data_IF_736462107246
#
_entry.id   IF_736462107246
#
_cell.length_a   1.000
_cell.length_b   1.000
_cell.length_c   1.000
_cell.angle_alpha   90.00
_cell.angle_beta   90.00
_cell.angle_gamma   90.00
#
_symmetry.space_group_name_H-M   'P 1'
#
loop_
_entity.id
_entity.type
_entity.pdbx_description
1 polymer ?
#
# COMPACT_ATOMS: atom_id res chain seq x y z
N UNK A 1 -0.48 -18.53 -47.21
CA UNK A 1 -0.60 -17.08 -46.32
C UNK A 1 0.47 -17.06 -45.03
N UNK A 2 1.06 -17.16 -45.04
CA UNK A 2 2.00 -16.59 -43.77
C UNK A 2 1.53 -15.60 -42.81
N UNK A 3 1.26 -16.49 -41.70
CA UNK A 3 1.16 -15.18 -40.64
C UNK A 3 2.70 -14.73 -40.19
N UNK A 4 2.53 -13.78 -40.29
CA UNK A 4 4.29 -13.16 -39.43
C UNK A 4 4.11 -12.53 -38.22
N UNK A 5 3.22 -12.85 -37.28
CA UNK A 5 3.17 -12.55 -35.85
C UNK A 5 3.27 -13.22 -34.73
N UNK A 6 4.75 -14.25 -35.02
CA UNK A 6 4.78 -14.96 -33.90
C UNK A 6 6.17 -14.22 -33.16
N UNK A 7 5.58 -13.50 -32.40
CA UNK A 7 6.71 -12.45 -31.26
C UNK A 7 7.11 -13.85 -30.34
N UNK A 8 8.07 -13.98 -30.58
CA UNK A 8 9.20 -14.81 -29.27
C UNK A 8 8.44 -14.35 -27.96
N UNK A 9 8.32 -15.49 -27.34
CA UNK A 9 7.38 -15.16 -26.07
C UNK A 9 8.50 -14.55 -24.90
N UNK A 10 7.22 -13.31 -24.35
CA UNK A 10 7.67 -12.83 -22.74
C UNK A 10 8.07 -14.26 -21.95
N UNK A 11 8.71 -14.55 -21.77
CA UNK A 11 8.99 -15.92 -20.48
C UNK A 11 8.18 -15.53 -19.56
N UNK A 12 7.39 -16.47 -19.26
CA UNK A 12 6.03 -16.97 -18.49
C UNK A 12 5.55 -15.54 -17.27
N UNK A 13 4.57 -15.26 -17.29
CA UNK A 13 4.08 -14.95 -16.07
C UNK A 13 4.05 -16.29 -15.03
N UNK A 14 4.99 -16.35 -14.45
CA UNK A 14 5.42 -17.44 -13.73
C UNK A 14 4.61 -16.94 -12.35
N UNK A 15 3.59 -17.80 -11.17
CA UNK A 15 3.35 -17.46 -10.21
C UNK A 15 4.96 -16.98 -9.69
N UNK A 16 4.83 -15.55 -8.37
CA UNK A 16 6.17 -15.27 -7.76
C UNK A 16 6.94 -16.75 -6.92
N UNK A 17 7.72 -17.06 -8.16
CA UNK A 17 9.03 -18.52 -7.53
C UNK A 17 9.72 -17.34 -6.74
N UNK A 18 10.01 -17.98 -5.20
CA UNK A 18 11.04 -17.77 -4.37
C UNK A 18 11.95 -17.90 -5.35
N UNK A 19 13.05 -16.14 -4.91
CA UNK A 19 14.48 -16.12 -6.00
C UNK A 19 15.21 -17.53 -5.81
N UNK A 20 15.83 -17.43 -6.50
CA UNK A 20 16.80 -18.98 -6.44
C UNK A 20 18.32 -18.24 -5.88
N UNK A 21 19.08 -18.78 -4.74
CA UNK A 21 20.52 -18.02 -4.45
C UNK A 21 20.94 -19.09 -3.46
N UNK A 22 21.90 -18.58 -2.77
CA UNK A 22 22.33 -19.54 -1.75
C UNK A 22 22.88 -17.92 -0.56
N UNK A 23 21.94 -18.04 0.17
CA UNK A 23 22.52 -16.85 1.55
C UNK A 23 23.80 -16.77 1.78
N UNK A 24 24.21 -16.05 1.20
CA UNK A 24 25.43 -15.23 1.30
C UNK A 24 25.70 -14.61 2.71
N UNK A 25 24.43 -14.02 3.23
CA UNK A 25 24.42 -13.07 4.67
C UNK A 25 23.19 -12.72 5.16
N UNK A 26 22.94 -12.66 6.55
CA UNK A 26 21.89 -12.32 6.98
C UNK A 26 21.92 -11.37 7.54
N UNK A 27 20.64 -10.47 7.66
CA UNK A 27 20.67 -9.14 8.43
C UNK A 27 19.59 -8.92 9.11
N UNK A 28 19.46 -8.25 10.27
CA UNK A 28 17.94 -7.95 10.94
C UNK A 28 17.47 -6.69 9.72
N UNK A 29 17.84 -5.78 9.25
CA UNK A 29 17.44 -4.28 9.13
C UNK A 29 17.83 -4.49 7.48
N UNK A 30 17.05 -4.17 6.55
CA UNK A 30 16.87 -3.39 5.09
C UNK A 30 19.02 -2.94 4.51
N UNK A 31 18.53 -1.89 5.65
CA UNK A 31 20.06 -1.11 5.88
C UNK A 31 21.01 -1.53 5.57
N UNK A 32 21.33 -2.87 6.57
CA UNK A 32 22.18 -3.54 7.04
C UNK A 32 22.70 -4.80 5.70
N UNK A 33 21.75 -5.13 5.03
CA UNK A 33 21.64 -5.90 3.75
C UNK A 33 22.36 -4.91 2.48
N UNK A 34 21.77 -3.66 2.58
CA UNK A 34 21.81 -2.90 1.22
C UNK A 34 23.56 -2.12 1.80
N UNK A 35 23.98 -2.36 3.13
CA UNK A 35 25.82 -1.51 3.04
C UNK A 35 26.42 -3.51 2.84
N UNK A 36 25.74 -4.08 2.94
CA UNK A 36 26.56 -5.60 2.56
C UNK A 36 26.44 -5.41 0.82
N UNK A 37 25.93 -5.38 0.73
CA UNK A 37 25.47 -5.29 -1.22
C UNK A 37 26.50 -3.74 -1.68
N UNK A 38 26.16 -2.37 -1.13
CA UNK A 38 27.08 -1.57 -1.48
C UNK A 38 28.58 -2.02 -1.19
N UNK A 39 29.55 -3.09 -0.18
CA UNK A 39 30.45 -3.22 0.07
C UNK A 39 30.95 -3.94 -0.91
N UNK A 40 30.04 -5.10 -1.15
CA UNK A 40 30.11 -6.05 -3.03
C UNK A 40 30.51 -5.39 -3.49
N UNK A 41 29.77 -4.22 -4.13
CA UNK A 41 29.73 -3.22 -5.37
C UNK A 41 31.19 -2.82 -5.59
N UNK A 42 31.91 -1.93 -4.39
CA UNK A 42 32.60 -1.51 -4.22
C UNK A 42 33.90 -2.09 -4.21
N UNK A 43 33.81 -3.80 -4.14
CA UNK A 43 35.23 -4.54 -4.52
C UNK A 43 34.80 -4.92 -5.59
N UNK A 44 34.24 -4.44 -6.61
CA UNK A 44 33.63 -5.02 -8.28
C UNK A 44 33.17 -6.44 -8.27
N UNK A 45 32.44 -6.94 -7.43
CA UNK A 45 31.66 -7.41 -7.43
C UNK A 45 30.78 -7.50 -8.19
N UNK A 46 30.10 -8.64 -8.98
CA UNK A 46 28.77 -8.65 -9.58
C UNK A 46 27.54 -8.24 -8.87
N UNK A 47 27.02 -7.37 -8.84
CA UNK A 47 25.66 -7.59 -7.78
C UNK A 47 24.85 -7.66 -8.73
N UNK A 48 24.71 -7.80 -9.91
CA UNK A 48 24.11 -8.77 -10.70
C UNK A 48 23.82 -9.57 -10.10
N UNK A 49 24.28 -10.63 -10.07
CA UNK A 49 24.15 -11.82 -8.68
C UNK A 49 23.43 -11.80 -7.64
N UNK A 50 23.54 -10.60 -7.41
CA UNK A 50 22.91 -10.98 -6.01
C UNK A 50 21.13 -10.46 -5.43
N UNK A 51 20.70 -10.69 -4.84
CA UNK A 51 19.52 -10.22 -4.58
C UNK A 51 19.06 -10.30 -3.05
N UNK A 52 18.92 -9.27 -2.52
CA UNK A 52 18.10 -9.02 -1.25
C UNK A 52 16.65 -9.51 -0.91
N UNK A 53 16.20 -10.57 0.12
CA UNK A 53 15.00 -11.24 0.40
C UNK A 53 14.34 -10.86 1.98
N UNK A 54 13.32 -10.18 1.55
CA UNK A 54 13.25 -10.35 3.18
C UNK A 54 12.88 -11.79 3.27
N UNK A 55 12.83 -12.10 4.75
CA UNK A 55 12.33 -13.43 5.14
C UNK A 55 11.67 -13.06 6.35
N UNK A 56 10.91 -14.31 6.59
CA UNK A 56 9.43 -14.74 7.82
C UNK A 56 9.28 -12.88 7.55
N UNK A 57 7.88 -13.12 6.76
CA UNK A 57 7.20 -11.95 6.11
C UNK A 57 5.79 -11.98 7.33
N UNK A 58 6.25 -10.64 8.19
CA UNK A 58 5.60 -10.33 9.27
C UNK A 58 3.81 -10.12 9.12
N UNK A 59 3.33 -9.95 9.45
CA UNK A 59 2.10 -9.13 8.78
C UNK A 59 1.49 -8.27 10.23
N UNK A 60 1.71 -7.11 10.33
CA UNK A 60 1.77 -6.55 11.30
C UNK A 60 0.21 -5.68 11.21
N UNK A 61 -0.64 -5.44 11.84
CA UNK A 61 -1.78 -5.05 12.14
C UNK A 61 -1.41 -3.73 12.96
N UNK A 62 -1.25 -2.29 12.58
CA UNK A 62 -1.11 -1.14 13.46
C UNK A 62 -2.89 -0.57 13.89
N UNK A 63 -2.80 -0.85 14.95
CA UNK A 63 -4.05 -0.24 15.56
C UNK A 63 -3.85 1.46 15.44
N UNK A 64 -4.78 1.94 14.26
CA UNK A 64 -4.68 3.51 14.47
C UNK A 64 -5.41 4.51 15.53
N UNK A 65 -6.47 3.71 16.13
CA UNK A 65 -7.52 4.13 16.96
C UNK A 65 -8.53 3.80 17.02
N UNK A 66 -9.76 4.00 18.02
CA UNK A 66 -11.27 4.20 18.18
C UNK A 66 -11.75 4.51 16.96
N UNK A 67 -12.84 4.05 16.42
CA UNK A 67 -13.78 4.01 15.58
C UNK A 67 -15.09 4.60 16.18
N UNK A 68 -15.15 5.91 16.89
CA UNK A 68 -16.10 7.06 17.46
C UNK A 68 -17.23 6.93 16.26
N UNK A 69 -18.19 6.95 16.84
CA UNK A 69 -19.50 6.98 15.83
C UNK A 69 -19.61 8.53 15.65
N UNK A 70 -18.90 9.15 16.56
CA UNK A 70 -18.77 10.69 16.38
C UNK A 70 -18.02 11.05 14.98
N UNK A 71 -16.73 10.44 14.54
CA UNK A 71 -16.14 10.54 13.72
C UNK A 71 -16.89 10.08 12.46
N UNK A 72 -17.32 9.32 11.98
CA UNK A 72 -18.72 9.09 10.98
C UNK A 72 -19.67 9.85 10.90
N UNK A 73 -20.31 10.32 11.60
CA UNK A 73 -21.41 11.08 11.63
C UNK A 73 -20.98 12.52 11.35
N UNK A 74 -19.99 12.92 12.43
CA UNK A 74 -19.22 13.95 11.92
C UNK A 74 -18.84 14.23 10.32
N UNK A 75 -18.01 13.20 10.03
CA UNK A 75 -17.68 12.86 8.26
C UNK A 75 -18.73 13.11 7.22
N UNK A 76 -19.75 12.71 8.21
CA UNK A 76 -20.86 12.34 6.59
C UNK A 76 -21.69 13.80 6.54
N UNK A 77 -21.38 14.94 8.01
CA UNK A 77 -22.34 15.59 7.96
C UNK A 77 -21.66 16.53 7.07
N UNK A 78 -20.54 16.82 7.24
CA UNK A 78 -19.43 17.50 6.51
C UNK A 78 -19.60 17.39 4.74
N UNK A 79 -19.21 15.82 4.41
CA UNK A 79 -19.48 15.38 3.23
C UNK A 79 -20.98 15.94 2.27
N UNK A 80 -21.77 15.53 3.46
CA UNK A 80 -23.24 16.06 3.14
C UNK A 80 -23.27 17.62 2.75
N UNK A 81 -23.16 18.29 3.44
CA UNK A 81 -23.07 19.36 3.31
C UNK A 81 -22.72 20.29 2.47
N UNK A 82 -21.41 19.62 1.65
CA UNK A 82 -20.66 20.41 0.51
C UNK A 82 -21.62 19.76 -0.43
N UNK A 83 -21.83 18.65 -0.25
CA UNK A 83 -22.87 18.00 -1.60
C UNK A 83 -23.73 19.15 -1.71
N UNK A 84 -24.13 19.01 -0.65
CA UNK A 84 -25.92 20.48 -0.57
C UNK A 84 -25.94 21.92 -0.67
N UNK A 85 -24.84 21.87 0.07
CA UNK A 85 -23.88 23.58 -0.95
C UNK A 85 -24.75 23.38 -1.94
N UNK A 86 -23.94 22.54 -3.14
CA UNK A 86 -23.14 22.39 -4.39
C UNK A 86 -24.95 22.31 -5.31
N UNK A 87 -25.73 21.27 -4.26
CA UNK A 87 -26.84 21.48 -5.07
C UNK A 87 -27.73 22.01 -4.71
N UNK A 88 -28.19 22.70 -4.25
CA UNK A 88 -28.55 24.12 -3.41
C UNK A 88 -28.16 25.57 -4.16
N UNK A 89 -26.28 25.39 -4.32
CA UNK A 89 -26.41 26.28 -5.57
C UNK A 89 -27.04 26.24 -6.89
N UNK A 90 -26.50 24.95 -7.41
CA UNK A 90 -27.46 24.72 -8.80
C UNK A 90 -28.60 24.89 -8.92
N UNK A 91 -29.98 23.96 -7.82
CA UNK A 91 -31.40 24.48 -7.78
C UNK A 91 -31.29 25.84 -7.69
N UNK A 92 -30.70 27.03 -7.41
CA UNK A 92 -30.96 28.09 -6.55
C UNK A 92 -30.68 28.87 -8.19
N UNK A 93 -30.10 28.80 -8.99
CA UNK A 93 -29.45 28.99 -10.33
C UNK A 93 -31.35 29.57 -11.27
N UNK A 94 -31.25 28.21 -10.99
CA UNK A 94 -33.20 27.74 -11.55
C UNK A 94 -34.27 28.75 -11.05
N UNK A 95 -33.95 28.90 -9.91
CA UNK A 95 -35.69 29.20 -8.79
C UNK A 95 -35.02 30.96 -8.80
N UNK A 96 -36.19 31.35 -9.70
CA UNK A 96 -36.33 32.86 -9.91
C UNK A 96 -36.23 33.79 -8.12
N UNK A 97 -35.12 33.76 -7.65
CA UNK A 97 -35.16 35.00 -6.56
C UNK A 97 -35.32 34.27 -4.89
N UNK A 98 -35.01 32.78 -5.20
CA UNK A 98 -34.81 32.46 -3.85
C UNK A 98 -33.95 31.34 -3.04
N UNK A 99 -33.14 31.93 -3.86
CA UNK A 99 -31.62 31.15 -3.69
C UNK A 99 -31.09 31.21 -2.20
N UNK A 100 -31.60 31.65 -1.66
CA UNK A 100 -31.41 31.07 0.24
C UNK A 100 -32.34 30.01 0.88
N UNK A 101 -33.84 29.84 -0.05
CA UNK A 101 -34.59 28.82 0.64
C UNK A 101 -34.17 27.74 -0.28
N UNK A 102 -33.55 27.76 -1.55
CA UNK A 102 -32.66 26.80 -2.77
C UNK A 102 -31.91 25.81 -1.88
N UNK A 103 -30.50 27.03 -1.41
CA UNK A 103 -29.20 26.21 -0.44
C UNK A 103 -29.80 25.71 0.94
N UNK A 104 -30.91 26.60 1.58
CA UNK A 104 -31.14 25.52 2.65
C UNK A 104 -31.73 23.99 2.98
N UNK A 105 -32.43 24.08 1.48
CA UNK A 105 -33.00 22.65 1.34
C UNK A 105 -32.21 22.01 0.70
N UNK A 106 -31.31 22.41 -0.27
CA UNK A 106 -29.73 22.13 -0.53
C UNK A 106 -29.06 21.04 0.40
N UNK A 107 -28.69 21.64 1.59
CA UNK A 107 -27.98 21.60 2.88
C UNK A 107 -28.14 20.71 3.50
N UNK A 108 -29.67 21.02 3.93
CA UNK A 108 -30.51 19.86 4.73
C UNK A 108 -30.89 18.55 4.40
N UNK A 109 -31.20 18.56 2.96
CA UNK A 109 -30.83 17.43 1.89
C UNK A 109 -30.14 16.62 1.63
N UNK A 110 -28.59 16.86 1.71
CA UNK A 110 -27.46 16.85 1.65
C UNK A 110 -26.96 16.12 2.87
N UNK A 111 -26.95 16.70 4.00
CA UNK A 111 -26.41 16.26 5.52
C UNK A 111 -27.80 15.03 5.57
N UNK A 112 -28.89 15.15 5.21
CA UNK A 112 -29.25 14.02 5.42
C UNK A 112 -29.19 12.60 4.40
N UNK A 113 -28.34 12.88 3.46
CA UNK A 113 -28.52 11.75 2.45
C UNK A 113 -26.53 11.62 2.79
N UNK A 114 -25.99 12.54 3.21
CA UNK A 114 -24.25 12.10 4.09
C UNK A 114 -24.44 11.41 5.17
N UNK A 115 -25.45 11.78 5.76
CA UNK A 115 -25.51 10.85 6.91
C UNK A 115 -26.06 9.41 6.93
N UNK A 116 -27.38 9.20 5.80
CA UNK A 116 -27.95 7.95 5.36
C UNK A 116 -26.50 7.27 4.52
N UNK A 117 -25.76 7.63 3.33
CA UNK A 117 -24.30 7.12 2.75
C UNK A 117 -23.30 6.40 3.49
N UNK A 118 -23.18 7.62 5.06
CA UNK A 118 -22.31 6.68 5.50
C UNK A 118 -22.69 5.99 6.36
N UNK A 119 -23.83 6.48 7.50
CA UNK A 119 -24.39 5.41 8.69
C UNK A 119 -24.81 4.24 8.24
N UNK A 120 -25.54 3.48 6.89
CA UNK A 120 -25.84 2.76 6.29
C UNK A 120 -24.90 1.59 5.97
N UNK A 121 -23.16 1.91 5.57
CA UNK A 121 -22.27 1.13 5.10
C UNK A 121 -21.84 1.01 6.53
N UNK A 122 -21.62 1.63 7.77
CA UNK A 122 -20.88 1.79 8.55
C UNK A 122 -21.44 1.01 9.59
N UNK A 123 -23.19 0.78 9.12
CA UNK A 123 -23.78 -0.01 10.02
C UNK A 123 -23.85 -1.64 9.40
N UNK A 124 -23.79 -1.53 8.11
CA UNK A 124 -23.32 -2.71 8.03
C UNK A 124 -21.90 -3.52 8.12
N UNK A 125 -21.00 -2.65 8.70
CA UNK A 125 -19.66 -3.23 8.76
C UNK A 125 -19.09 -2.86 10.64
N UNK A 126 -20.32 -2.79 10.89
CA UNK A 126 -19.96 -2.38 12.72
C UNK A 126 -20.18 -4.10 13.02
N UNK A 127 -19.29 -4.43 13.77
CA UNK A 127 -19.47 -5.50 14.54
C UNK A 127 -18.29 -6.73 14.45
N UNK A 128 -17.42 -6.07 13.20
CA UNK A 128 -16.25 -6.88 13.26
C UNK A 128 -14.69 -5.95 13.36
N UNK A 129 -14.82 -4.94 13.97
CA UNK A 129 -13.63 -4.54 14.68
C UNK A 129 -14.20 -2.92 15.06
N UNK A 130 -13.79 -2.92 16.60
CA UNK A 130 -14.04 -1.69 16.77
C UNK A 130 -12.48 -0.62 16.53
N UNK A 131 -11.45 -0.92 16.02
CA UNK A 131 -10.16 -0.24 15.71
C UNK A 131 -10.26 0.34 14.12
N UNK A 132 -9.69 1.26 13.79
CA UNK A 132 -9.05 1.12 12.79
C UNK A 132 -8.03 0.87 12.67
N UNK A 133 -7.17 0.05 12.07
CA UNK A 133 -6.24 -0.84 11.34
C UNK A 133 -6.01 -0.55 10.30
N UNK A 134 -4.42 -0.58 10.47
CA UNK A 134 -3.59 -0.54 8.64
C UNK A 134 -2.82 -1.69 8.87
N UNK A 135 -3.24 -2.45 7.73
CA UNK A 135 -2.44 -3.75 7.57
C UNK A 135 -1.00 -3.46 6.66
N UNK A 136 -0.06 -4.13 7.40
CA UNK A 136 1.68 -3.89 6.76
C UNK A 136 2.22 -4.43 6.79
N UNK A 137 2.65 -5.29 5.89
CA UNK A 137 3.61 -6.09 5.72
C UNK A 137 5.18 -6.25 6.11
N UNK A 138 5.89 -6.59 7.13
CA UNK A 138 7.13 -6.43 7.62
C UNK A 138 8.49 -7.23 7.37
N UNK A 139 9.44 -7.53 7.09
CA UNK A 139 10.21 -8.73 6.71
C UNK A 139 11.17 -8.85 8.52
N UNK A 140 10.62 -10.07 8.72
CA UNK A 140 11.48 -10.53 9.91
C UNK A 140 13.18 -10.18 10.32
N UNK A 141 13.40 -10.17 9.09
CA UNK A 141 14.90 -10.46 8.42
C UNK A 141 15.23 -10.07 7.12
N UNK A 142 16.63 -9.49 6.73
CA UNK A 142 16.61 -9.57 5.33
C UNK A 142 17.85 -10.54 4.93
N UNK A 143 17.88 -11.58 4.44
CA UNK A 143 18.97 -12.31 3.60
C UNK A 143 19.65 -12.23 2.04
N UNK A 144 20.27 -11.90 2.05
CA UNK A 144 21.27 -11.45 0.75
C UNK A 144 21.75 -12.73 0.10
N UNK A 145 20.82 -12.86 -0.93
CA UNK A 145 21.54 -14.02 -1.42
C UNK A 145 22.36 -13.77 -2.99
N UNK A 146 22.62 -14.94 -3.32
CA UNK A 146 24.04 -14.94 -4.15
C UNK A 146 23.63 -16.28 -5.58
N UNK A 147 23.82 -15.72 -6.77
CA UNK A 147 23.79 -17.15 -7.68
C UNK A 147 25.02 -17.96 -7.53
N UNK A 148 25.12 -19.67 -7.36
CA UNK A 148 25.82 -20.12 -6.82
C UNK A 148 27.69 -20.12 -7.38
N UNK A 149 27.36 -19.54 -8.70
CA UNK A 149 28.38 -19.69 -9.16
C UNK A 149 29.87 -18.62 -8.78
N UNK A 150 29.52 -17.68 -7.70
CA UNK A 150 29.72 -16.28 -7.00
C UNK A 150 29.57 -16.49 -5.75
N UNK A 151 28.39 -17.41 -5.08
CA UNK A 151 28.38 -17.11 -3.83
C UNK A 151 29.70 -17.30 -2.63
N UNK A 152 30.27 -18.38 -3.27
CA UNK A 152 31.29 -18.52 -2.50
C UNK A 152 32.36 -17.02 -2.33
N UNK A 153 32.76 -16.69 -3.38
CA UNK A 153 33.49 -15.39 -3.21
C UNK A 153 32.77 -14.26 -2.71
N UNK A 154 31.80 -14.13 -2.92
CA UNK A 154 30.85 -13.22 -2.42
C UNK A 154 30.62 -13.01 -0.73
N UNK A 155 30.49 -14.37 0.04
CA UNK A 155 30.91 -14.92 1.48
C UNK A 155 31.96 -14.85 1.97
N UNK A 156 33.17 -14.96 1.24
CA UNK A 156 34.80 -14.71 1.12
C UNK A 156 34.96 -13.11 1.66
N UNK A 157 34.20 -12.56 0.96
CA UNK A 157 34.20 -10.81 0.28
C UNK A 157 33.75 -10.73 2.27
N UNK A 158 32.20 -10.83 2.18
CA UNK A 158 31.63 -10.48 3.44
C UNK A 158 32.19 -10.79 4.54
N UNK A 159 32.72 -11.55 4.56
CA UNK A 159 33.90 -11.88 5.85
C UNK A 159 34.64 -11.12 6.06
N UNK A 160 34.89 -10.52 5.23
CA UNK A 160 36.63 -9.41 5.81
C UNK A 160 35.56 -8.21 5.78
N UNK A 161 34.23 -8.11 5.87
CA UNK A 161 33.54 -6.88 6.04
C UNK A 161 33.23 -6.94 7.55
N UNK A 162 33.41 -7.68 8.50
CA UNK A 162 33.16 -8.16 9.59
C UNK A 162 31.98 -7.13 10.63
N UNK A 163 30.79 -6.74 10.01
CA UNK A 163 29.93 -6.25 10.93
C UNK A 163 28.95 -6.81 12.04
#
# INVERSE_FOLDING_TARGET
>A
MTNPLSQPGRGGQGLPTPPSGWPIGSYPTYAEAQKAVDYLSDQEFSVQDVTIVGVDLMQVERVLGRLTWAKVIGGGIVSGAWLGVFLGLVLGIFTNGNLFGALAIGIVGGIIFGLISTAIPYAATRGQRDFASSMQLVAGRYDVLCEPKSAEKARDMLAKLSI
#
